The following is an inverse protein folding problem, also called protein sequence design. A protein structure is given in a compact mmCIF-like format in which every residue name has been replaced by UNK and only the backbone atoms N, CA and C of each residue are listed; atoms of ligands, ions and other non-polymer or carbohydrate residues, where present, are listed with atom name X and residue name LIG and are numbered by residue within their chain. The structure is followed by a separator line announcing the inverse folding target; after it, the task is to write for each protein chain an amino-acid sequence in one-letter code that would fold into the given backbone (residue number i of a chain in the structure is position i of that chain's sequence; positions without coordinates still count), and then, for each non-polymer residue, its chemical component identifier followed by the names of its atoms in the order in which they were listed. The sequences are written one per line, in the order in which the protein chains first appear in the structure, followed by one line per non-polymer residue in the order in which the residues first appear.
data_IF_444745354288
#
_entry.id   IF_444745354288
#
_cell.length_a   1.000
_cell.length_b   1.000
_cell.length_c   1.000
_cell.angle_alpha   90.00
_cell.angle_beta   90.00
_cell.angle_gamma   90.00
#
_symmetry.space_group_name_H-M   'P 1'
#
loop_
_entity.id
_entity.type
_entity.pdbx_description
1 polymer ?
#
# COMPACT_ATOMS: atom_id res chain seq x y z
N UNK A 1 -7.45 -2.18 21.76
CA UNK A 1 -8.66 -1.46 20.34
C UNK A 1 -7.67 -1.82 19.02
N UNK A 2 -8.40 -2.44 18.17
CA UNK A 2 -7.69 -2.99 16.28
C UNK A 2 -8.28 -1.26 16.18
N UNK A 3 -6.75 -1.56 14.59
CA UNK A 3 -7.22 -0.64 14.26
C UNK A 3 -6.79 -0.60 12.47
N UNK A 4 -8.20 -0.36 12.03
CA UNK A 4 -7.78 -0.79 10.31
C UNK A 4 -8.05 0.30 9.76
N UNK A 5 -7.04 0.04 8.55
CA UNK A 5 -6.76 1.02 7.71
C UNK A 5 -7.87 0.80 6.10
N UNK A 6 -8.43 1.61 5.92
CA UNK A 6 -9.28 1.33 4.51
C UNK A 6 -8.44 2.58 3.25
N UNK A 7 -7.27 1.66 2.47
CA UNK A 7 -6.97 2.35 1.48
C UNK A 7 -6.61 1.56 -0.23
N UNK A 8 -6.84 2.37 -0.82
CA UNK A 8 -6.72 1.86 -2.46
C UNK A 8 -6.13 0.95 -2.89
N UNK A 9 -6.35 -0.18 -3.52
CA UNK A 9 -5.22 -0.63 -4.09
C UNK A 9 -4.35 -0.32 -5.36
N UNK A 10 -3.76 0.60 -4.53
CA UNK A 10 -2.16 1.41 -4.78
C UNK A 10 -1.08 1.62 -4.53
N UNK A 11 0.19 1.89 -5.03
CA UNK A 11 1.23 2.17 -4.61
C UNK A 11 0.84 3.51 -3.49
N UNK A 12 0.28 4.37 -3.70
CA UNK A 12 0.45 5.19 -2.39
C UNK A 12 -0.49 5.05 -1.60
N UNK A 13 -1.34 4.71 -1.26
CA UNK A 13 -2.41 3.45 -0.49
C UNK A 13 -1.59 2.86 0.50
N UNK A 14 -0.35 1.63 0.10
CA UNK A 14 -0.02 1.20 0.66
C UNK A 14 1.39 2.22 1.62
N UNK A 15 1.43 3.08 1.04
CA UNK A 15 2.81 4.08 1.11
C UNK A 15 1.92 4.51 2.71
N UNK A 16 0.82 5.27 2.56
CA UNK A 16 -0.40 5.54 3.59
C UNK A 16 -0.53 4.36 4.97
N UNK A 17 -0.74 3.31 4.66
CA UNK A 17 -0.42 2.32 5.47
C UNK A 17 0.61 2.28 6.01
N UNK A 18 1.62 1.88 5.38
CA UNK A 18 3.02 1.43 5.95
C UNK A 18 3.85 2.43 6.83
N UNK A 19 3.20 4.34 6.68
CA UNK A 19 3.71 5.25 7.44
C UNK A 19 2.97 5.28 9.07
N UNK A 20 1.46 4.73 8.91
CA UNK A 20 0.68 4.42 10.33
C UNK A 20 1.19 2.98 10.80
N UNK A 21 1.98 1.71 9.78
CA UNK A 21 2.28 0.57 10.62
C UNK A 21 3.64 0.86 11.23
N UNK A 22 4.93 1.69 10.57
CA UNK A 22 6.13 1.65 11.14
C UNK A 22 6.41 2.76 11.11
N UNK A 23 6.23 3.72 11.10
CA UNK A 23 6.37 5.52 11.64
C UNK A 23 6.46 6.14 10.00
N UNK A 24 6.95 7.25 10.37
CA UNK A 24 7.29 8.40 9.05
C UNK A 24 9.12 8.52 9.41
N UNK A 25 9.65 8.24 8.26
CA UNK A 25 10.81 8.65 7.91
C UNK A 25 10.71 10.39 8.27
N UNK A 26 10.50 10.43 7.78
CA UNK A 26 10.44 12.34 8.36
C UNK A 26 10.68 12.78 9.59
N UNK A 27 9.95 12.15 10.75
CA UNK A 27 9.75 12.51 12.36
C UNK A 27 10.59 11.29 12.65
N UNK A 28 11.89 11.00 12.23
CA UNK A 28 13.30 10.80 12.49
C UNK A 28 12.88 9.57 13.54
N UNK A 29 13.76 10.10 14.79
CA UNK A 29 13.29 9.09 15.93
C UNK A 29 12.05 9.22 16.95
N UNK A 30 11.07 10.40 16.14
CA UNK A 30 9.92 10.36 17.20
C UNK A 30 8.79 9.19 16.30
N UNK A 31 9.08 8.84 15.23
CA UNK A 31 8.39 7.87 14.47
C UNK A 31 7.67 6.72 15.13
N UNK A 32 8.31 5.98 15.47
CA UNK A 32 8.19 4.76 16.48
C UNK A 32 6.61 5.08 17.62
N UNK A 33 6.69 6.11 17.78
CA UNK A 33 5.58 6.87 19.03
C UNK A 33 4.40 6.89 18.39
N UNK A 34 4.26 6.77 17.06
CA UNK A 34 3.33 7.44 16.33
C UNK A 34 2.70 6.09 15.02
N UNK A 35 3.33 5.15 15.49
CA UNK A 35 3.13 3.69 14.82
C UNK A 35 2.18 3.05 15.84
N UNK A 36 1.21 2.48 14.85
CA UNK A 36 0.55 1.36 15.56
C UNK A 36 0.16 0.22 14.63
N UNK A 37 -0.65 -0.92 15.62
CA UNK A 37 -0.38 -1.92 14.44
C UNK A 37 -2.10 -1.93 13.68
N UNK A 38 -1.36 -0.99 12.85
CA UNK A 38 -2.63 -1.00 11.70
C UNK A 38 -3.17 -2.09 10.58
N UNK A 39 -4.31 -2.40 10.74
CA UNK A 39 -4.54 -4.14 9.53
C UNK A 39 -5.27 -3.51 8.62
N UNK A 40 -4.19 -3.38 7.48
CA UNK A 40 -5.48 -3.17 6.02
C UNK A 40 -6.51 -4.22 5.83
N UNK A 41 -7.80 -3.42 5.49
CA UNK A 41 -8.81 -4.03 5.62
C UNK A 41 -9.60 -3.51 4.43
N UNK A 42 -8.62 -2.84 3.44
CA UNK A 42 -9.38 -2.51 1.77
C UNK A 42 -8.86 -3.63 0.83
N UNK A 43 -9.36 -3.54 -0.16
CA UNK A 43 -8.79 -4.21 -1.31
C UNK A 43 -7.82 -4.84 -1.42
N UNK A 44 -7.45 -6.50 -1.97
CA UNK A 44 -6.88 -6.89 -2.34
C UNK A 44 -6.12 -7.37 -3.30
N UNK A 45 -4.66 -7.85 -3.82
CA UNK A 45 -4.71 -8.72 -5.12
C UNK A 45 -5.48 -9.45 -5.46
N UNK A 46 -6.17 -10.25 -4.43
CA UNK A 46 -7.21 -11.80 -4.25
C UNK A 46 -8.59 -11.07 -4.75
N UNK A 47 -8.94 -10.14 -4.32
CA UNK A 47 -10.28 -9.45 -4.10
C UNK A 47 -10.45 -8.80 -5.64
N UNK A 48 -9.26 -8.23 -6.55
CA UNK A 48 -9.35 -8.11 -7.89
C UNK A 48 -10.27 -9.12 -8.63
N UNK A 49 -10.76 -10.27 -8.78
CA UNK A 49 -11.23 -10.67 -9.21
C UNK A 49 -12.85 -10.67 -9.24
N UNK A 50 -13.42 -9.63 -8.21
CA UNK A 50 -14.73 -9.35 -7.20
C UNK A 50 -15.11 -8.10 -8.06
N UNK A 51 -14.16 -7.46 -8.87
CA UNK A 51 -14.38 -6.40 -9.29
C UNK A 51 -14.72 -5.88 -11.05
N UNK A 52 -15.57 -5.44 -11.81
CA UNK A 52 -15.27 -5.39 -13.21
C UNK A 52 -14.08 -4.53 -13.17
N UNK A 53 -13.55 -4.61 -14.75
CA UNK A 53 -12.44 -4.54 -15.24
C UNK A 53 -12.32 -2.89 -15.70
N UNK A 54 -13.24 -2.20 -15.37
CA UNK A 54 -13.53 -0.74 -15.62
C UNK A 54 -13.09 0.02 -14.54
N UNK A 55 -13.07 -0.94 -13.46
CA UNK A 55 -12.58 0.11 -12.27
C UNK A 55 -10.96 -0.13 -12.06
N UNK A 56 -10.54 -0.95 -12.91
CA UNK A 56 -8.92 -0.77 -13.15
C UNK A 56 -8.33 0.31 -13.44
N UNK A 57 -7.24 1.14 -13.79
CA UNK A 57 -6.28 2.52 -13.91
C UNK A 57 -4.18 1.77 -14.06
N UNK A 58 -4.58 2.01 -14.96
CA UNK A 58 -3.05 2.65 -15.35
C UNK A 58 -2.24 2.67 -14.38
N UNK A 59 -1.22 2.60 -14.04
CA UNK A 59 -0.02 2.92 -13.42
C UNK A 59 0.62 4.47 -14.09
N UNK A 60 0.82 5.06 -12.80
CA UNK A 60 1.08 6.61 -13.09
C UNK A 60 2.77 6.54 -12.97
N UNK A 61 4.06 6.96 -13.74
CA UNK A 61 4.74 7.43 -13.11
C UNK A 61 5.58 6.96 -11.91
N UNK A 62 4.41 8.26 -10.83
CA UNK A 62 4.60 8.68 -9.50
C UNK A 62 4.39 7.24 -8.81
N UNK A 63 3.46 6.24 -9.40
CA UNK A 63 2.83 5.42 -8.49
C UNK A 63 4.54 4.42 -8.69
N UNK A 64 4.67 4.16 -9.81
CA UNK A 64 5.91 3.17 -9.80
C UNK A 64 7.21 3.70 -8.96
N UNK A 65 7.19 5.40 -9.30
CA UNK A 65 8.37 5.72 -7.99
C UNK A 65 8.04 5.43 -6.74
N UNK A 66 6.94 5.31 -6.23
CA UNK A 66 6.42 5.02 -4.90
C UNK A 66 6.30 3.84 -4.48
N UNK A 67 6.37 2.68 -5.59
CA UNK A 67 6.83 1.33 -5.15
C UNK A 67 8.24 0.85 -5.48
N UNK A 68 8.74 1.66 -5.94
CA UNK A 68 10.47 1.15 -6.20
C UNK A 68 11.05 1.82 -4.65
N UNK A 69 10.51 2.50 -4.44
CA UNK A 69 10.75 3.67 -2.93
C UNK A 69 10.50 2.51 -1.93
N UNK A 70 9.25 1.60 -1.71
CA UNK A 70 8.28 0.76 -0.68
C UNK A 70 9.10 -0.68 -1.18
N UNK A 71 9.66 -1.01 -2.38
CA UNK A 71 10.14 -2.23 -2.43
C UNK A 71 11.72 -2.24 -1.87
N UNK A 72 12.50 -1.25 -2.00
CA UNK A 72 13.67 -1.02 -1.43
C UNK A 72 13.78 -1.29 0.39
N UNK A 73 12.30 -0.84 0.78
CA UNK A 73 12.54 -0.85 2.00
C UNK A 73 12.58 -2.14 2.85
N UNK A 74 13.93 -2.09 4.00
CA UNK A 74 13.62 -3.25 4.70
C UNK A 74 12.31 -3.59 5.48
N UNK A 75 11.50 -2.39 6.33
CA UNK A 75 10.58 -2.52 6.91
C UNK A 75 9.07 -3.47 6.51
N UNK A 76 9.23 -3.53 4.72
CA UNK A 76 8.14 -3.80 4.64
C UNK A 76 7.81 -5.02 4.60
N UNK A 77 6.89 -5.56 5.06
CA UNK A 77 6.12 -7.00 5.11
C UNK A 77 6.36 -7.95 3.56
N UNK A 78 6.48 -9.22 3.58
CA UNK A 78 6.12 -9.83 2.72
C UNK A 78 5.43 -10.09 1.98
N UNK A 79 3.86 -9.82 2.98
CA UNK A 79 3.01 -9.65 2.18
C UNK A 79 2.20 -8.69 1.29
N UNK A 80 2.90 -7.71 1.78
CA UNK A 80 2.80 -6.17 1.43
C UNK A 80 3.59 -6.04 0.30
N UNK A 81 4.76 -6.59 0.08
CA UNK A 81 5.55 -6.65 -0.95
C UNK A 81 5.33 -7.78 -2.07
N UNK A 82 4.23 -8.51 -1.83
CA UNK A 82 3.90 -9.69 -2.93
C UNK A 82 2.21 -8.62 -3.28
N UNK A 83 1.93 -8.09 -2.64
CA UNK A 83 0.69 -7.11 -3.08
C UNK A 83 1.19 -5.98 -4.04
N UNK A 84 2.14 -5.45 -3.64
CA UNK A 84 3.21 -4.35 -4.34
C UNK A 84 3.89 -4.75 -5.78
N UNK A 85 4.28 -6.12 -5.48
CA UNK A 85 4.71 -6.53 -6.84
C UNK A 85 3.82 -6.95 -7.87
N UNK A 86 2.32 -7.63 -7.32
CA UNK A 86 1.27 -7.54 -8.30
C UNK A 86 0.84 -6.60 -8.58
N UNK A 87 0.73 -5.56 -8.08
CA UNK A 87 0.40 -3.80 -8.62
C UNK A 87 1.43 -3.83 -10.09
N UNK A 88 2.70 -3.71 -9.39
CA UNK A 88 3.73 -3.51 -10.86
C UNK A 88 3.50 -4.47 -12.15
N UNK A 89 3.40 -5.55 -11.60
CA UNK A 89 3.19 -6.75 -13.09
C UNK A 89 2.26 -7.01 -13.35
N UNK A 90 1.63 -6.26 -13.30
CA UNK A 90 -0.22 -5.87 -13.70
C UNK A 90 0.07 -4.79 -14.60
N UNK A 91 0.54 -3.82 -14.21
CA UNK A 91 0.52 -2.27 -14.32
C UNK A 91 -0.77 -0.95 -14.17
N UNK A 92 -1.22 -2.31 -12.65
CA UNK A 92 -2.66 -1.98 -13.06
C UNK A 92 -2.80 -0.81 -11.39
N UNK A 93 -4.30 -0.11 -11.32
CA UNK A 93 -4.43 0.19 -9.62
C UNK A 93 -5.48 -0.02 -9.27
N UNK A 94 -6.41 0.07 -8.78
CA UNK A 94 -7.60 0.21 -8.42
C UNK A 94 -7.81 1.46 -7.33
N UNK A 95 -9.37 2.12 -7.40
CA UNK A 95 -9.50 3.00 -6.44
C UNK A 95 -10.65 2.55 -5.57
N UNK A 96 -10.81 2.99 -4.39
CA UNK A 96 -12.29 2.36 -3.57
C UNK A 96 -13.72 3.06 -4.13
N UNK A 97 -13.92 4.42 -4.75
CA UNK A 97 -14.61 5.24 -4.97
C UNK A 97 -14.70 4.93 -6.51
#
# INVERSE_FOLDING_TARGET
MPIFALVDWNPAGLSILCTYKYGSISMGLESYRYACNVKWLGLRGDDLQLIPQSAFQELKPRDLQIAKSLLSSKFLQDTHRAELTRMVETGTRAEIE
#
